data_IF_430624031068
#
_entry.id   IF_430624031068
#
_cell.length_a   1.000
_cell.length_b   1.000
_cell.length_c   1.000
_cell.angle_alpha   90.00
_cell.angle_beta   90.00
_cell.angle_gamma   90.00
#
_symmetry.space_group_name_H-M   'P 1'
#
loop_
_entity.id
_entity.type
_entity.pdbx_description
1 polymer ?
#
# COMPACT_ATOMS: atom_id res chain seq x y z
N UNK A 1 -7.40 6.46 14.20
CA UNK A 1 -7.86 5.37 14.43
C UNK A 1 -9.45 4.62 13.10
N UNK A 2 -10.42 5.55 12.50
CA UNK A 2 -11.25 5.55 11.75
C UNK A 2 -10.72 5.31 10.86
N UNK A 3 -9.91 6.15 10.23
CA UNK A 3 -9.07 6.20 8.87
C UNK A 3 -8.45 4.95 8.52
N UNK A 4 -8.06 4.09 9.61
CA UNK A 4 -6.85 3.01 9.41
C UNK A 4 -8.00 2.10 9.06
N UNK A 5 -9.48 1.79 10.04
CA UNK A 5 -9.86 1.06 9.86
C UNK A 5 -10.46 0.70 8.09
N UNK A 6 -11.12 1.56 7.59
CA UNK A 6 -11.28 2.60 6.71
C UNK A 6 -10.57 1.57 5.65
N UNK A 7 -9.12 2.08 5.61
CA UNK A 7 -8.18 1.97 4.70
C UNK A 7 -7.83 0.42 4.60
N UNK A 8 -7.68 -0.48 5.76
CA UNK A 8 -7.95 -1.86 5.84
C UNK A 8 -9.19 -2.25 5.36
N UNK A 9 -10.24 -1.71 5.17
CA UNK A 9 -11.53 -2.05 4.83
C UNK A 9 -11.64 -2.33 2.94
N UNK A 10 -10.86 -1.69 2.03
CA UNK A 10 -10.57 -1.49 1.18
C UNK A 10 -9.36 -2.62 0.57
N UNK A 11 -8.48 -2.56 1.18
CA UNK A 11 -6.97 -3.90 0.63
C UNK A 11 -7.65 -5.12 1.12
N UNK A 12 -8.58 -5.69 2.24
CA UNK A 12 -8.77 -6.68 2.96
C UNK A 12 -9.38 -7.55 1.79
N UNK A 13 -10.74 -7.06 1.24
CA UNK A 13 -11.33 -8.01 -0.20
C UNK A 13 -10.35 -7.64 -1.76
N UNK A 14 -9.83 -6.73 -1.76
CA UNK A 14 -8.84 -6.96 -2.86
C UNK A 14 -7.52 -7.73 -3.02
N UNK A 15 -6.93 -8.18 -1.61
CA UNK A 15 -6.11 -9.60 -0.83
C UNK A 15 -6.58 -10.67 -0.96
N UNK A 16 -8.04 -10.54 -0.47
CA UNK A 16 -9.02 -12.00 -0.28
C UNK A 16 -8.79 -12.21 -2.22
N UNK A 17 -9.72 -12.15 -2.93
CA UNK A 17 -9.88 -11.85 -4.33
C UNK A 17 -8.35 -12.44 -4.94
N UNK A 18 -7.18 -11.57 -4.46
CA UNK A 18 -6.05 -11.98 -5.28
C UNK A 18 -5.61 -13.57 -4.52
N UNK A 19 -5.74 -13.47 -3.48
CA UNK A 19 -5.06 -14.98 -3.13
C UNK A 19 -6.04 -15.78 -3.45
N UNK A 20 -7.50 -15.91 -3.25
CA UNK A 20 -8.38 -16.80 -4.31
C UNK A 20 -8.04 -17.08 -5.64
N UNK A 21 -7.37 -16.04 -6.28
CA UNK A 21 -7.14 -16.20 -7.73
C UNK A 21 -5.58 -17.22 -8.00
N UNK A 22 -4.69 -16.63 -7.03
CA UNK A 22 -3.12 -17.08 -6.65
C UNK A 22 -3.53 -18.77 -6.45
N UNK A 23 -4.22 -19.12 -5.75
CA UNK A 23 -5.28 -20.67 -5.47
C UNK A 23 -5.30 -21.14 -6.37
N UNK A 24 -5.98 -20.59 -7.64
CA UNK A 24 -6.43 -21.74 -8.77
C UNK A 24 -4.95 -21.65 -9.63
N UNK A 25 -4.12 -21.12 -9.57
CA UNK A 25 -2.98 -21.31 -10.17
C UNK A 25 -2.35 -20.10 -11.00
N UNK A 26 -3.28 -18.92 -11.17
CA UNK A 26 -3.42 -17.31 -11.99
C UNK A 26 -2.60 -16.47 -11.31
N UNK A 27 -1.10 -16.76 -10.73
CA UNK A 27 -0.42 -16.24 -9.68
C UNK A 27 -0.06 -14.74 -10.72
N UNK A 28 0.05 -14.59 -11.74
CA UNK A 28 0.22 -13.81 -12.69
C UNK A 28 -0.73 -12.50 -12.90
N UNK A 29 -1.77 -12.96 -12.02
CA UNK A 29 -3.29 -12.35 -12.58
C UNK A 29 -3.13 -11.89 -11.39
N UNK A 30 -3.27 -12.48 -10.16
CA UNK A 30 -2.93 -12.22 -8.71
C UNK A 30 -2.10 -10.67 -8.59
N UNK A 31 -0.99 -10.92 -9.22
CA UNK A 31 0.33 -9.75 -9.05
C UNK A 31 -0.19 -8.57 -9.92
N UNK A 32 -0.69 -8.62 -11.23
CA UNK A 32 -1.43 -7.52 -11.91
C UNK A 32 -2.82 -7.15 -11.09
N UNK A 33 -3.50 -8.26 -10.51
CA UNK A 33 -4.55 -7.19 -9.39
C UNK A 33 -4.00 -6.37 -8.30
N UNK A 34 -3.43 -6.93 -7.87
CA UNK A 34 -2.67 -6.22 -6.62
C UNK A 34 -2.03 -4.51 -6.97
N UNK A 35 -1.01 -4.78 -8.26
CA UNK A 35 -0.19 -4.03 -8.98
C UNK A 35 -1.29 -2.62 -9.12
N UNK A 36 -2.23 -3.12 -10.63
CA UNK A 36 -3.72 -2.17 -11.04
C UNK A 36 -4.48 -1.93 -9.68
N UNK A 37 -4.74 -1.90 -9.03
CA UNK A 37 -5.56 -1.37 -7.56
C UNK A 37 -4.94 -0.34 -6.69
N UNK A 38 -3.79 -0.41 -6.56
CA UNK A 38 -2.62 0.97 -6.03
C UNK A 38 -2.67 1.47 -7.09
N UNK A 39 -2.01 1.29 -8.43
CA UNK A 39 -2.22 2.46 -9.79
C UNK A 39 -3.42 3.30 -9.59
N UNK A 40 -4.84 2.37 -9.76
CA UNK A 40 -5.48 3.31 -9.57
C UNK A 40 -5.81 3.89 -8.63
N UNK A 41 -6.19 3.20 -7.35
CA UNK A 41 -6.12 4.41 -6.04
C UNK A 41 -5.44 5.58 -6.23
N UNK A 42 -4.20 5.71 -6.28
CA UNK A 42 -2.98 6.89 -6.53
C UNK A 42 -3.57 7.71 -7.66
N UNK A 43 -4.36 7.18 -8.88
CA UNK A 43 -4.66 8.18 -9.71
C UNK A 43 -6.12 8.84 -9.86
N UNK A 44 -6.86 8.02 -9.20
CA UNK A 44 -8.78 8.21 -8.75
C UNK A 44 -8.94 7.98 -7.71
N UNK A 45 -8.45 7.33 -6.64
CA UNK A 45 -8.87 7.23 -5.44
C UNK A 45 -8.23 8.05 -4.27
N UNK A 46 -7.31 8.84 -4.85
CA UNK A 46 -6.67 10.11 -3.88
C UNK A 46 -7.31 11.43 -4.91
N UNK A 47 -7.15 11.96 -6.27
CA UNK A 47 -7.25 13.10 -7.00
C UNK A 47 -9.02 13.20 -7.30
N UNK A 48 -10.03 12.24 -6.78
CA UNK A 48 -11.17 12.56 -7.65
C UNK A 48 -12.13 13.26 -5.97
N UNK A 49 -11.89 12.50 -4.79
CA UNK A 49 -12.50 13.55 -3.72
C UNK A 49 -11.45 14.74 -3.40
N UNK A 50 -10.76 14.92 -3.95
CA UNK A 50 -9.78 16.68 -3.87
C UNK A 50 -9.81 17.40 -4.62
N UNK A 51 -10.59 16.95 -5.68
CA UNK A 51 -11.17 18.04 -7.26
C UNK A 51 -12.64 18.09 -7.08
N UNK A 52 -13.54 17.03 -6.52
CA UNK A 52 -15.02 17.34 -5.77
C UNK A 52 -15.17 18.45 -4.71
N UNK A 53 -13.82 18.14 -3.69
CA UNK A 53 -13.63 19.20 -2.37
C UNK A 53 -13.66 20.73 -3.44
N UNK A 54 -12.80 20.72 -4.09
CA UNK A 54 -12.67 21.91 -4.89
C UNK A 54 -13.51 22.72 -5.59
N UNK A 55 -13.52 21.78 -6.22
CA UNK A 55 -15.12 22.21 -7.22
C UNK A 55 -16.23 22.94 -6.18
N UNK A 56 -16.66 22.36 -4.87
CA UNK A 56 -17.92 22.84 -4.25
C UNK A 56 -16.93 23.73 -3.40
N UNK A 57 -15.78 23.78 -2.72
CA UNK A 57 -15.34 24.64 -1.49
C UNK A 57 -14.18 25.08 -2.63
N UNK A 58 -14.69 26.33 -3.66
CA UNK A 58 -13.22 27.09 -4.19
C UNK A 58 -12.31 28.05 -3.51
N UNK A 59 -13.14 28.62 -2.66
CA UNK A 59 -12.03 29.57 -1.91
C UNK A 59 -11.24 28.33 -0.38
N UNK A 60 -11.71 27.41 -0.37
CA UNK A 60 -11.13 26.67 1.28
C UNK A 60 -9.69 26.16 0.49
N UNK A 61 -8.72 26.33 1.39
CA UNK A 61 -7.25 25.16 1.07
C UNK A 61 -7.65 24.00 2.26
N UNK A 62 -7.03 22.66 1.53
CA UNK A 62 -6.73 21.64 2.11
C UNK A 62 -5.26 22.12 2.85
N UNK A 63 -5.10 22.06 3.99
CA UNK A 63 -3.73 21.62 4.85
C UNK A 63 -3.77 19.95 5.22
N UNK A 64 -2.44 20.11 4.39
CA UNK A 64 -1.79 18.51 4.92
C UNK A 64 -0.94 18.48 5.91
N UNK A 65 -1.19 18.30 6.78
CA UNK A 65 -0.43 18.50 8.06
C UNK A 65 0.23 16.85 7.90
N UNK A 66 1.22 16.65 7.99
CA UNK A 66 2.27 15.82 7.56
C UNK A 66 3.40 15.76 8.38
N UNK A 67 3.71 15.78 9.76
CA UNK A 67 4.70 15.48 11.04
C UNK A 67 5.34 14.21 10.39
N UNK A 68 6.23 13.81 9.21
CA UNK A 68 6.26 12.71 9.46
C UNK A 68 6.23 11.97 7.37
N UNK A 69 5.97 12.86 7.07
CA UNK A 69 5.87 12.64 5.67
C UNK A 69 6.81 11.71 4.96
N UNK A 70 7.97 12.95 4.86
CA UNK A 70 9.02 12.65 4.57
C UNK A 70 9.93 11.13 4.83
N UNK A 71 9.48 10.64 6.26
CA UNK A 71 10.16 9.39 6.60
C UNK A 71 9.25 8.44 6.48
N UNK A 72 7.87 8.25 6.18
CA UNK A 72 7.12 7.59 5.43
C UNK A 72 7.32 6.77 4.30
N UNK A 73 7.40 8.63 3.41
CA UNK A 73 7.82 8.68 1.84
C UNK A 73 9.04 7.49 2.02
N UNK A 74 10.27 7.67 2.51
CA UNK A 74 11.49 6.86 2.24
C UNK A 74 11.92 5.25 2.69
N UNK A 75 10.88 5.30 3.65
CA UNK A 75 10.36 4.05 4.11
C UNK A 75 9.48 3.07 3.11
N UNK A 76 8.99 3.48 2.43
CA UNK A 76 7.70 3.21 1.36
C UNK A 76 8.65 2.55 -0.15
N UNK A 77 9.31 3.58 -0.30
CA UNK A 77 10.56 3.76 -1.41
C UNK A 77 11.24 2.94 -1.58
N UNK A 78 12.12 2.64 -0.11
CA UNK A 78 12.97 1.57 0.66
C UNK A 78 12.04 0.27 0.00
N UNK A 79 10.76 0.14 0.74
CA UNK A 79 10.45 -1.47 0.44
C UNK A 79 10.24 -1.85 -1.15
N UNK A 80 10.04 -0.70 -2.11
CA UNK A 80 9.71 -0.74 -2.88
C UNK A 80 11.10 -1.42 -3.62
N UNK A 81 12.00 -0.80 -3.23
CA UNK A 81 13.71 -1.48 -3.73
C UNK A 81 13.62 -2.42 -3.50
N UNK A 82 13.69 -2.95 -1.99
CA UNK A 82 14.28 -4.47 -1.79
C UNK A 82 13.13 -5.42 -2.42
N UNK A 83 11.53 -5.18 -2.55
CA UNK A 83 10.69 -6.34 -3.03
C UNK A 83 11.48 -6.06 -4.67
N UNK A 84 11.60 -5.38 -5.74
CA UNK A 84 12.07 -5.63 -6.47
C UNK A 84 13.43 -6.16 -7.12
N UNK A 85 14.36 -5.86 -6.00
CA UNK A 85 16.09 -6.44 -5.85
C UNK A 85 15.40 -8.14 -5.71
N UNK A 86 14.44 -8.36 -4.47
CA UNK A 86 13.88 -10.02 -3.99
C UNK A 86 13.51 -10.52 -5.28
N UNK A 87 12.39 -9.72 -6.15
CA UNK A 87 11.47 -10.57 -7.66
C UNK A 87 12.85 -11.01 -8.07
N UNK A 88 14.17 -10.29 -8.87
CA UNK A 88 15.24 -10.22 -9.49
C UNK A 88 15.98 -11.62 -8.95
N UNK A 89 16.33 -11.13 -7.84
CA UNK A 89 17.30 -12.77 -7.31
C UNK A 89 16.31 -13.59 -7.30
N UNK A 90 15.15 -13.71 -7.25
CA UNK A 90 14.65 -15.19 -7.10
C UNK A 90 14.05 -15.27 -8.89
N UNK A 91 14.90 -14.88 -9.76
CA UNK A 91 14.76 -15.37 -11.26
C UNK A 91 12.69 -14.47 -11.68
N UNK A 92 12.26 -13.69 -11.29
CA UNK A 92 10.82 -13.33 -11.89
C UNK A 92 10.31 -14.88 -10.93
N UNK A 93 9.99 -15.36 -10.34
CA UNK A 93 9.45 -16.33 -9.81
C UNK A 93 8.39 -16.07 -8.60
N UNK A 94 7.55 -16.10 -8.65
CA UNK A 94 6.52 -16.05 -6.74
C UNK A 94 6.54 -17.35 -6.35
N UNK A 95 7.71 -17.56 -5.60
CA UNK A 95 7.87 -18.61 -4.84
C UNK A 95 7.51 -18.49 -3.04
N UNK A 96 7.29 -19.68 -2.50
CA UNK A 96 6.91 -19.53 -0.81
C UNK A 96 8.81 -18.55 -0.32
N UNK A 97 9.39 -18.96 -0.96
CA UNK A 97 10.32 -18.12 -0.22
C UNK A 97 10.57 -16.36 -0.14
N UNK A 98 10.21 -15.85 -1.33
CA UNK A 98 9.53 -14.71 -1.99
C UNK A 98 8.36 -14.06 -1.19
N UNK A 99 7.28 -14.93 -0.58
CA UNK A 99 6.15 -14.33 -0.03
C UNK A 99 6.49 -14.48 1.54
N UNK A 100 7.71 -15.43 1.82
CA UNK A 100 7.60 -15.19 3.04
C UNK A 100 8.70 -13.77 3.83
N UNK A 101 9.49 -13.27 2.39
CA UNK A 101 10.11 -11.95 2.46
C UNK A 101 9.62 -10.79 2.73
N UNK A 102 8.53 -11.24 1.59
CA UNK A 102 7.17 -9.85 1.79
C UNK A 102 6.67 -9.89 2.71
N UNK A 103 6.01 -10.93 3.49
CA UNK A 103 5.23 -10.97 4.66
C UNK A 103 6.38 -10.06 5.68
N UNK A 104 7.34 -10.85 5.63
CA UNK A 104 8.47 -10.06 7.20
C UNK A 104 8.69 -8.22 6.85
N UNK A 105 8.53 -7.94 5.41
CA UNK A 105 9.07 -6.59 5.27
C UNK A 105 7.93 -5.74 5.76
N UNK A 106 7.02 -6.44 5.56
CA UNK A 106 5.25 -5.84 5.42
C UNK A 106 5.02 -5.98 7.52
N UNK A 107 5.19 -7.06 8.23
CA UNK A 107 4.91 -6.60 9.46
C UNK A 107 6.33 -5.71 10.35
N UNK A 108 7.56 -5.92 9.81
CA UNK A 108 8.48 -4.62 10.35
C UNK A 108 8.22 -3.31 9.88
N UNK A 109 7.41 -3.17 8.69
CA UNK A 109 6.68 -1.79 8.11
C UNK A 109 5.82 -1.59 9.36
N UNK A 110 4.70 -2.56 9.67
CA UNK A 110 3.81 -2.14 10.99
C UNK A 110 4.31 -1.62 11.92
N UNK A 111 5.25 -2.77 12.51
CA UNK A 111 6.51 -2.33 13.76
C UNK A 111 6.54 -1.06 13.98
N UNK A 112 7.07 -0.70 12.54
CA UNK A 112 8.20 1.04 12.76
C UNK A 112 6.56 1.87 12.70
N UNK A 113 5.89 1.89 12.00
CA UNK A 113 4.77 2.29 11.71
C UNK A 113 3.66 2.96 13.30
N UNK A 114 3.49 1.64 13.91
CA UNK A 114 2.93 1.53 15.24
C UNK A 114 3.64 2.83 15.61
N UNK A 115 4.67 2.19 16.62
CA UNK A 115 5.92 2.53 17.08
C UNK A 115 6.07 3.79 16.99
N UNK A 116 6.15 4.38 15.78
CA UNK A 116 6.47 6.13 15.04
C UNK A 116 4.91 6.60 15.38
N UNK A 117 4.00 6.40 15.41
CA UNK A 117 2.58 6.31 16.18
C UNK A 117 2.33 6.64 17.87
N UNK A 118 2.91 5.65 18.37
CA UNK A 118 3.14 5.41 19.76
C UNK A 118 3.83 6.51 20.55
N UNK A 119 5.14 6.80 19.73
CA UNK A 119 5.78 8.00 20.54
C UNK A 119 5.27 8.92 20.16
N UNK A 120 4.13 9.28 19.25
CA UNK A 120 4.08 10.48 18.85
C UNK A 120 2.43 11.28 19.76
N UNK A 121 1.62 10.16 20.65
CA UNK A 121 1.26 10.38 21.88
C UNK A 121 1.81 10.70 23.06
#
# INVERSE_FOLDING_TARGET
>A
MGITLLAAGTSIPDALSSVAVAMKGFGDMAVSSSIGSNIFDILFGLPVPWLLFKIMFPSQTVYIESQNLIINLLTLIFMVFVVVISIVYTGWVLGRALGKIMLLMYVLFLIEALLLELLRN
#
